data_IF_715109596482
#
_entry.id   IF_715109596482
#
_cell.length_a   1.000
_cell.length_b   1.000
_cell.length_c   1.000
_cell.angle_alpha   90.00
_cell.angle_beta   90.00
_cell.angle_gamma   90.00
#
_symmetry.space_group_name_H-M   'P 1'
#
loop_
_entity.id
_entity.type
_entity.pdbx_description
1 polymer ?
#
# COMPACT_ATOMS: atom_id res chain seq x y z
N UNK A 1 17.82 -6.71 25.62
CA UNK A 1 16.88 -6.54 24.66
C UNK A 1 17.68 -5.33 23.32
N UNK A 2 17.30 -5.37 22.24
CA UNK A 2 17.88 -4.68 21.01
C UNK A 2 16.38 -4.12 20.16
N UNK A 3 16.97 -3.00 18.89
CA UNK A 3 16.41 -2.53 18.56
C UNK A 3 15.97 -3.22 17.11
N UNK A 4 15.12 -3.26 16.46
CA UNK A 4 14.45 -3.58 15.15
C UNK A 4 13.60 -2.55 14.80
N UNK A 5 13.94 -1.88 13.18
CA UNK A 5 12.92 -1.38 12.94
C UNK A 5 11.55 -2.05 12.49
N UNK A 6 10.36 -1.35 13.13
CA UNK A 6 8.95 -1.98 12.99
C UNK A 6 8.54 -2.18 11.95
N UNK A 7 9.06 -1.61 10.55
CA UNK A 7 8.70 -1.71 8.88
C UNK A 7 9.00 -3.49 8.78
N UNK A 8 9.82 -3.62 9.65
CA UNK A 8 10.14 -5.33 9.17
C UNK A 8 10.08 -6.03 9.97
N UNK A 9 8.98 -5.85 10.57
CA UNK A 9 8.35 -6.63 12.00
C UNK A 9 7.69 -8.03 11.57
N UNK A 10 6.39 -7.48 10.75
CA UNK A 10 5.47 -8.39 9.52
C UNK A 10 6.20 -9.19 9.02
N UNK A 11 7.09 -9.23 8.05
CA UNK A 11 8.07 -9.82 7.51
C UNK A 11 9.01 -11.54 8.89
N UNK A 12 9.47 -10.45 9.68
CA UNK A 12 10.55 -11.09 10.63
C UNK A 12 9.40 -12.48 11.30
N UNK A 13 8.32 -11.94 11.76
CA UNK A 13 6.97 -12.27 12.17
C UNK A 13 6.36 -13.83 11.27
N UNK A 14 6.13 -13.18 9.90
CA UNK A 14 5.93 -13.78 8.79
C UNK A 14 4.24 -14.35 9.06
N UNK A 15 3.93 -15.19 7.71
CA UNK A 15 2.25 -15.48 8.38
C UNK A 15 2.31 -16.67 8.84
N UNK A 16 1.02 -16.29 10.18
CA UNK A 16 0.78 -16.93 11.14
C UNK A 16 1.59 -17.07 12.42
N UNK A 17 2.34 -16.11 12.23
CA UNK A 17 3.65 -15.99 13.48
C UNK A 17 4.85 -17.16 12.84
N UNK A 18 4.63 -18.02 12.18
CA UNK A 18 5.49 -19.08 11.67
C UNK A 18 6.84 -18.94 11.65
N UNK A 19 7.29 -17.75 11.07
CA UNK A 19 9.01 -17.69 10.81
C UNK A 19 9.97 -17.25 11.73
N UNK A 20 9.20 -16.42 12.65
CA UNK A 20 9.68 -16.40 13.90
C UNK A 20 9.27 -17.43 15.04
N UNK A 21 8.42 -18.28 15.03
CA UNK A 21 8.48 -19.48 15.72
C UNK A 21 9.64 -20.58 15.10
N UNK A 22 9.85 -21.09 13.82
CA UNK A 22 11.05 -21.28 13.52
C UNK A 22 12.51 -20.70 13.88
N UNK A 23 12.67 -19.67 13.90
CA UNK A 23 13.47 -18.83 14.44
C UNK A 23 13.49 -18.91 16.24
N UNK A 24 12.74 -18.97 17.15
CA UNK A 24 12.46 -19.29 18.40
C UNK A 24 13.34 -21.12 18.72
N UNK A 25 12.34 -21.60 18.06
CA UNK A 25 13.04 -22.80 18.21
C UNK A 25 14.39 -23.44 17.64
N UNK A 26 14.69 -22.80 16.69
CA UNK A 26 16.20 -23.13 16.46
C UNK A 26 17.52 -22.93 17.36
N UNK A 27 17.04 -21.36 18.01
CA UNK A 27 18.00 -21.27 18.72
C UNK A 27 17.38 -21.25 20.40
N UNK A 28 16.59 -21.89 20.37
CA UNK A 28 15.45 -22.26 21.80
C UNK A 28 15.50 -21.34 22.95
N UNK A 29 15.06 -20.07 22.01
CA UNK A 29 14.74 -18.61 22.89
C UNK A 29 13.36 -18.41 22.60
N UNK A 30 12.84 -16.75 23.61
CA UNK A 30 11.86 -16.65 23.42
C UNK A 30 11.86 -15.00 22.69
N UNK A 31 11.33 -14.77 22.26
CA UNK A 31 11.68 -13.49 21.43
C UNK A 31 10.07 -12.73 21.41
N UNK A 32 10.07 -11.65 22.14
CA UNK A 32 8.61 -10.66 22.15
C UNK A 32 9.11 -9.61 21.59
N UNK A 33 7.81 -9.33 20.56
CA UNK A 33 8.04 -7.65 19.59
C UNK A 33 7.01 -6.88 20.65
N UNK A 34 7.66 -5.83 20.28
CA UNK A 34 6.77 -4.46 21.14
C UNK A 34 4.93 -4.54 20.46
N UNK A 35 4.34 -3.85 21.49
CA UNK A 35 2.84 -4.12 21.27
C UNK A 35 2.88 -2.78 20.55
N UNK A 36 1.75 -2.54 19.64
CA UNK A 36 1.29 -1.22 18.51
C UNK A 36 1.29 0.34 19.49
N UNK A 37 1.04 -0.12 20.72
CA UNK A 37 0.84 1.48 21.48
C UNK A 37 1.94 1.38 22.77
N UNK A 38 3.21 0.81 22.05
CA UNK A 38 4.51 0.81 23.13
C UNK A 38 5.37 2.00 22.84
N UNK A 39 5.60 2.70 23.95
CA UNK A 39 6.83 4.12 23.73
C UNK A 39 7.74 4.18 22.92
N UNK A 40 8.13 2.50 22.72
CA UNK A 40 9.28 1.95 22.27
C UNK A 40 8.50 0.90 20.75
N UNK A 41 8.37 1.05 19.60
CA UNK A 41 7.87 0.02 18.74
C UNK A 41 8.89 -0.42 18.19
N UNK A 42 10.07 -0.42 18.27
CA UNK A 42 11.45 -0.98 17.31
C UNK A 42 11.68 -1.93 18.85
N UNK A 43 11.44 -1.64 20.15
CA UNK A 43 12.12 -2.52 21.36
C UNK A 43 12.12 -3.99 21.25
N UNK A 44 12.51 -4.72 20.61
CA UNK A 44 12.50 -6.53 21.04
C UNK A 44 13.26 -6.87 21.87
N UNK A 45 12.44 -7.73 22.96
CA UNK A 45 12.72 -8.52 24.04
C UNK A 45 13.23 -9.67 23.69
N UNK A 46 14.29 -10.51 24.46
CA UNK A 46 14.57 -11.67 24.05
C UNK A 46 15.00 -12.71 25.06
N UNK A 47 14.66 -13.68 25.40
CA UNK A 47 15.19 -13.98 26.83
C UNK A 47 15.43 -15.74 26.27
N UNK A 48 16.45 -16.08 27.10
CA UNK A 48 17.35 -17.34 26.52
C UNK A 48 18.61 -17.82 27.48
N UNK A 49 19.12 -18.36 26.75
CA UNK A 49 20.63 -18.64 27.69
C UNK A 49 21.71 -17.76 26.36
N UNK A 50 22.88 -17.03 26.71
CA UNK A 50 23.41 -16.22 26.64
C UNK A 50 23.90 -16.42 25.18
N UNK A 51 24.37 -17.50 24.85
CA UNK A 51 25.02 -17.89 23.28
C UNK A 51 24.01 -17.89 22.03
N UNK A 52 22.50 -18.52 22.58
CA UNK A 52 21.80 -18.17 21.65
C UNK A 52 20.93 -17.13 21.48
N UNK A 53 21.35 -16.41 22.67
CA UNK A 53 20.77 -15.17 23.04
C UNK A 53 20.94 -14.09 21.60
N UNK A 54 22.69 -14.45 21.93
CA UNK A 54 23.42 -13.60 21.13
C UNK A 54 23.55 -14.04 19.52
N UNK A 55 23.23 -16.20 19.18
CA UNK A 55 23.53 -15.92 17.60
C UNK A 55 21.98 -15.87 17.33
N UNK A 56 20.90 -16.07 17.99
CA UNK A 56 19.52 -15.23 17.52
C UNK A 56 19.29 -14.07 17.30
N UNK A 57 19.82 -13.13 18.11
CA UNK A 57 20.28 -11.66 17.73
C UNK A 57 21.26 -11.12 16.72
N UNK A 58 22.03 -11.95 16.06
CA UNK A 58 22.81 -11.85 15.38
C UNK A 58 22.23 -12.18 13.65
N UNK A 59 21.58 -13.17 13.63
CA UNK A 59 19.90 -13.89 12.88
C UNK A 59 19.10 -12.67 12.62
N UNK A 60 18.38 -12.52 13.79
CA UNK A 60 17.14 -11.10 13.43
C UNK A 60 17.83 -10.36 12.72
N UNK A 61 19.10 -9.44 13.27
CA UNK A 61 19.91 -8.00 12.50
C UNK A 61 19.76 -8.25 11.06
N UNK A 62 20.70 -9.58 10.46
CA UNK A 62 21.25 -9.77 9.43
C UNK A 62 19.76 -10.01 8.32
N UNK A 63 18.43 -10.61 8.90
CA UNK A 63 17.35 -10.65 8.21
C UNK A 63 16.69 -9.25 8.11
N UNK A 64 16.97 -8.14 9.49
CA UNK A 64 16.69 -7.16 9.31
C UNK A 64 16.92 -6.08 7.82
N UNK A 65 18.35 -6.45 7.80
CA UNK A 65 19.04 -5.92 6.65
C UNK A 65 18.64 -5.97 5.72
N UNK A 66 18.40 -7.33 5.41
CA UNK A 66 17.98 -7.97 3.85
C UNK A 66 16.55 -7.14 3.81
N UNK A 67 15.20 -7.52 4.92
CA UNK A 67 14.24 -6.82 4.52
C UNK A 67 13.97 -5.44 4.72
N UNK A 68 15.34 -4.57 4.83
CA UNK A 68 15.00 -2.85 4.81
C UNK A 68 15.39 -2.69 3.15
N UNK A 69 16.66 -3.41 2.80
CA UNK A 69 16.90 -3.34 1.37
C UNK A 69 15.60 -3.83 0.30
N UNK A 70 15.06 -4.76 0.47
CA UNK A 70 13.30 -5.12 -0.02
C UNK A 70 12.86 -3.98 0.09
N UNK A 71 11.99 -3.12 1.58
CA UNK A 71 11.06 -2.48 1.47
C UNK A 71 11.65 -1.01 1.19
N UNK A 72 12.88 -0.64 1.16
CA UNK A 72 13.68 0.74 0.37
C UNK A 72 13.32 0.27 -1.10
N UNK A 73 13.69 -0.51 -1.55
CA UNK A 73 13.55 -1.03 -3.21
C UNK A 73 11.88 -0.95 -3.41
N UNK A 74 11.05 -1.55 -2.65
CA UNK A 74 10.11 -1.42 -2.65
C UNK A 74 9.37 -0.04 -3.19
N UNK A 75 9.36 0.72 -2.26
CA UNK A 75 9.31 2.42 -1.73
C UNK A 75 9.15 3.05 -3.65
N UNK A 76 11.24 2.97 -3.07
CA UNK A 76 11.45 3.24 -4.95
C UNK A 76 10.75 3.38 -5.92
N UNK A 77 10.45 2.08 -6.65
CA UNK A 77 9.56 1.82 -7.18
C UNK A 77 8.30 2.17 -7.49
N UNK A 78 7.46 2.07 -6.36
CA UNK A 78 6.10 2.72 -5.87
C UNK A 78 6.28 4.04 -6.29
N UNK A 79 7.35 5.18 -5.79
CA UNK A 79 7.32 6.41 -5.89
C UNK A 79 7.85 6.60 -7.46
N UNK A 80 8.39 5.60 -8.05
CA UNK A 80 8.54 5.63 -9.67
C UNK A 80 7.14 5.59 -10.72
N UNK A 81 6.46 4.65 -10.25
CA UNK A 81 5.28 4.73 -10.24
C UNK A 81 3.90 5.98 -10.49
N UNK A 82 4.38 6.11 -9.06
CA UNK A 82 3.39 7.63 -8.78
C UNK A 82 3.30 8.73 -9.52
N UNK A 83 5.12 8.81 -9.90
CA UNK A 83 5.55 9.79 -10.97
C UNK A 83 4.92 9.88 -12.31
N UNK A 84 4.88 8.75 -12.83
CA UNK A 84 4.54 7.66 -14.14
C UNK A 84 3.23 7.96 -14.41
N UNK A 85 2.29 8.19 -13.32
CA UNK A 85 0.90 7.97 -13.06
C UNK A 85 0.10 9.74 -12.75
N UNK A 86 0.85 10.19 -11.84
CA UNK A 86 0.32 11.88 -11.64
C UNK A 86 0.69 12.69 -12.09
N UNK A 87 1.77 12.64 -13.25
CA UNK A 87 2.22 13.99 -14.49
C UNK A 87 2.10 13.13 -15.77
N UNK A 88 1.17 13.97 -16.89
CA UNK A 88 1.47 13.76 -18.32
C UNK A 88 2.97 13.93 -18.53
N UNK A 89 3.61 12.91 -19.08
CA UNK A 89 5.07 13.23 -19.34
C UNK A 89 4.32 12.79 -20.66
N UNK A 90 4.48 13.89 -21.67
CA UNK A 90 4.24 13.84 -23.19
C UNK A 90 5.69 14.13 -23.55
N UNK A 91 6.42 12.76 -23.27
CA UNK A 91 7.80 12.19 -24.35
C UNK A 91 7.37 13.20 -25.60
N UNK A 92 7.57 14.49 -25.03
CA UNK A 92 7.67 15.24 -26.90
C UNK A 92 9.27 14.61 -27.03
N UNK A 93 9.29 13.66 -28.24
CA UNK A 93 9.35 13.91 -29.09
C UNK A 93 10.10 14.79 -30.06
N UNK A 94 10.95 15.74 -29.55
CA UNK A 94 12.23 16.96 -30.61
C UNK A 94 12.77 16.09 -31.07
N UNK A 95 11.67 16.39 -32.55
CA UNK A 95 12.07 15.92 -34.18
C UNK A 95 13.17 16.67 -34.11
N UNK A 96 14.64 16.42 -34.57
CA UNK A 96 15.39 17.26 -35.33
C UNK A 96 14.77 18.03 -36.66
N UNK A 97 15.00 19.22 -36.41
CA UNK A 97 14.53 19.79 -37.71
C UNK A 97 16.06 20.33 -38.41
N UNK A 98 16.02 19.18 -39.79
CA UNK A 98 17.13 19.88 -40.71
C UNK A 98 16.66 19.15 -42.34
N UNK A 99 15.67 20.34 -43.02
CA UNK A 99 16.45 20.06 -44.21
C UNK A 99 16.16 19.45 -45.25
N UNK A 100 15.29 18.96 -46.24
CA UNK A 100 15.22 18.34 -47.84
C UNK A 100 14.24 17.87 -48.56
N UNK A 101 14.16 18.87 -49.21
CA UNK A 101 12.54 18.63 -50.06
C UNK A 101 11.86 17.50 -50.77
N UNK A 102 10.81 17.24 -51.35
CA UNK A 102 10.66 17.04 -53.01
C UNK A 102 9.49 15.76 -52.72
N UNK A 103 8.73 16.40 -53.42
CA UNK A 103 8.13 15.70 -54.72
C UNK A 103 6.96 14.34 -53.96
N UNK A 104 5.55 14.48 -54.49
CA UNK A 104 4.87 13.98 -55.12
C UNK A 104 3.58 12.27 -54.36
N UNK A 105 3.01 12.00 -54.50
CA UNK A 105 2.05 11.18 -54.94
C UNK A 105 2.01 10.18 -55.82
N UNK A 106 1.32 8.85 -55.36
CA UNK A 106 0.25 8.27 -55.62
C UNK A 106 -0.07 6.67 -55.60
N UNK A 107 -1.41 6.31 -55.73
CA UNK A 107 -1.73 5.05 -55.88
C UNK A 107 -1.79 3.59 -55.40
N UNK A 108 -3.50 3.01 -54.86
CA UNK A 108 -3.55 1.95 -54.89
C UNK A 108 -3.01 0.49 -54.52
N UNK A 109 -3.86 -0.35 -53.63
CA UNK A 109 -4.13 -1.49 -54.03
C UNK A 109 -3.54 -2.83 -53.18
N UNK A 110 -4.40 -3.71 -52.63
CA UNK A 110 -3.79 -5.15 -52.23
C UNK A 110 -3.64 -5.24 -50.65
N UNK A 111 -4.67 -5.92 -49.66
CA UNK A 111 -4.73 -7.01 -50.06
C UNK A 111 -4.67 -8.53 -49.07
N UNK A 112 -5.07 -8.98 -48.59
CA UNK A 112 -4.36 -10.39 -47.53
C UNK A 112 -4.75 -10.63 -46.41
N UNK A 113 -5.70 -11.40 -46.29
CA UNK A 113 -6.15 -12.05 -44.60
C UNK A 113 -5.31 -12.68 -43.94
N UNK A 114 -5.62 -13.17 -42.55
CA UNK A 114 -5.07 -13.15 -41.77
C UNK A 114 -6.29 -13.67 -40.26
N UNK A 115 -6.61 -15.04 -40.90
CA UNK A 115 -7.31 -15.74 -39.89
C UNK A 115 -6.84 -15.82 -38.48
N UNK A 116 -7.61 -15.75 -37.59
CA UNK A 116 -7.21 -16.39 -36.03
C UNK A 116 -7.98 -16.82 -35.57
N UNK A 117 -8.54 -18.14 -35.83
CA UNK A 117 -9.57 -19.18 -35.04
C UNK A 117 -8.68 -19.70 -33.87
N UNK A 118 -9.24 -19.17 -32.75
CA UNK A 118 -8.32 -20.24 -31.26
C UNK A 118 -9.17 -19.92 -30.40
N UNK A 119 -10.41 -20.30 -29.28
CA UNK A 119 -10.01 -20.94 -28.00
C UNK A 119 -10.47 -19.94 -27.38
N UNK A 120 -11.75 -20.88 -26.52
CA UNK A 120 -12.01 -21.04 -24.93
C UNK A 120 -12.78 -20.24 -24.53
N UNK A 121 -13.95 -20.86 -23.93
CA UNK A 121 -15.08 -20.40 -23.26
C UNK A 121 -14.43 -20.32 -21.89
N UNK A 122 -14.81 -19.45 -21.17
CA UNK A 122 -15.01 -19.08 -19.79
C UNK A 122 -16.13 -17.69 -19.50
N UNK A 123 -17.03 -17.78 -18.92
CA UNK A 123 -17.78 -18.46 -17.95
C UNK A 123 -17.39 -17.29 -16.70
N UNK A 124 -18.30 -16.42 -16.71
CA UNK A 124 -18.53 -15.35 -15.60
C UNK A 124 -18.80 -14.11 -15.24
N UNK A 125 -20.42 -13.74 -16.12
CA UNK A 125 -21.08 -12.64 -15.75
C UNK A 125 -21.46 -12.09 -14.68
N UNK A 126 -20.83 -11.63 -14.06
CA UNK A 126 -21.38 -10.53 -12.97
C UNK A 126 -22.70 -11.34 -12.15
N UNK A 127 -22.29 -11.08 -10.61
CA UNK A 127 -22.86 -10.48 -9.62
C UNK A 127 -22.33 -10.92 -7.93
N UNK A 128 -21.26 -10.11 -7.52
CA UNK A 128 -20.85 -9.60 -6.36
C UNK A 128 -22.68 -9.60 -5.34
N UNK A 129 -22.43 -9.97 -4.48
CA UNK A 129 -23.41 -9.85 -3.67
C UNK A 129 -23.59 -8.70 -3.03
N UNK A 130 -24.18 -7.64 -2.99
CA UNK A 130 -24.31 -6.00 -1.96
C UNK A 130 -24.87 -6.48 -1.05
N UNK A 131 -24.38 -7.19 0.31
CA UNK A 131 -25.40 -6.92 1.23
C UNK A 131 -25.68 -5.37 1.89
N UNK A 132 -26.85 -4.95 1.07
CA UNK A 132 -27.50 -3.74 1.26
C UNK A 132 -28.80 -3.63 2.45
N UNK A 133 -28.75 -3.46 4.24
CA UNK A 133 -29.54 -3.62 4.72
C UNK A 133 -28.74 -4.11 6.53
N UNK A 134 -27.59 -3.92 6.60
CA UNK A 134 -27.19 -3.70 7.62
C UNK A 134 -27.27 -2.50 8.93
N UNK A 135 -27.70 -3.29 9.68
CA UNK A 135 -29.07 -2.39 10.68
C UNK A 135 -27.74 -0.83 11.12
N UNK A 136 -26.49 -0.34 10.90
CA UNK A 136 -26.21 0.74 10.96
C UNK A 136 -26.26 1.70 10.03
N UNK A 137 -26.54 1.54 9.22
CA UNK A 137 -27.21 2.15 8.06
C UNK A 137 -28.16 3.30 8.18
N UNK A 138 -29.13 3.05 9.36
CA UNK A 138 -29.81 4.52 9.74
C UNK A 138 -28.91 5.85 10.58
N UNK A 139 -28.08 5.97 10.47
CA UNK A 139 -28.00 7.05 11.22
C UNK A 139 -27.81 8.23 10.11
N UNK A 140 -29.20 8.29 9.11
CA UNK A 140 -29.33 9.10 8.08
C UNK A 140 -30.73 9.47 7.82
N UNK A 141 -31.31 9.50 9.41
CA UNK A 141 -32.04 10.10 9.48
C UNK A 141 -33.06 10.71 10.66
N UNK A 142 -33.19 11.94 10.92
CA UNK A 142 -33.91 12.29 12.44
C UNK A 142 -33.30 12.52 13.19
N UNK A 143 -32.97 14.03 14.16
CA UNK A 143 -32.74 14.37 14.79
C UNK A 143 -33.19 16.62 14.93
N UNK A 144 -34.68 16.52 15.28
CA UNK A 144 -35.04 17.70 15.39
C UNK A 144 -34.64 18.83 15.06
N UNK A 145 -35.85 19.53 14.33
CA UNK A 145 -36.24 21.28 14.14
C UNK A 145 -35.62 21.39 15.50
N UNK A 146 -34.67 22.43 15.79
CA UNK A 146 -34.43 23.49 16.80
C UNK A 146 -34.44 25.01 15.38
N UNK A 147 -35.76 25.95 16.01
CA UNK A 147 -35.43 26.99 15.41
C UNK A 147 -34.45 28.05 15.89
N UNK A 148 -33.89 28.88 14.74
CA UNK A 148 -32.81 30.01 14.88
C UNK A 148 -33.59 30.77 15.39
N UNK A 149 -33.97 31.25 16.97
CA UNK A 149 -34.42 32.46 17.29
C UNK A 149 -33.61 33.63 17.11
N UNK A 150 -33.98 34.45 16.37
CA UNK A 150 -33.05 35.55 16.13
C UNK A 150 -32.91 36.37 17.95
N UNK A 151 -31.85 36.95 17.48
CA UNK A 151 -31.93 37.55 19.10
C UNK A 151 -32.15 39.02 18.69
N UNK A 152 -33.78 39.01 19.04
CA UNK A 152 -34.67 40.21 19.16
C UNK A 152 -33.82 41.25 20.15
N UNK A 153 -33.58 42.43 19.37
CA UNK A 153 -33.32 43.54 19.86
C UNK A 153 -34.27 44.02 20.89
N UNK A 154 -33.79 45.14 21.79
CA UNK A 154 -34.42 45.62 22.66
C UNK A 154 -35.43 45.21 24.00
N UNK A 155 -34.54 45.32 24.89
CA UNK A 155 -34.67 45.99 26.59
C UNK A 155 -33.81 46.74 27.19
N UNK A 156 -34.13 48.19 26.64
CA UNK A 156 -34.90 48.99 27.49
C UNK A 156 -34.21 49.14 29.39
N UNK A 157 -34.08 50.55 28.95
CA UNK A 157 -33.59 51.61 30.08
C UNK A 157 -32.47 51.48 31.04
N UNK A 158 -31.26 52.00 31.51
CA UNK A 158 -30.49 52.68 32.13
C UNK A 158 -30.80 53.91 31.52
N UNK A 159 -30.44 54.87 33.12
CA UNK A 159 -31.11 56.25 33.08
C UNK A 159 -30.52 57.04 32.23
#
# INVERSE_FOLDING_TARGET
>A
EFEIDSRVHSRLIGARGWSIKKIMEMFQVEIRFPRTNSANPNLVTVVGQEDNVFNAKDHLLNLEEEYLQDVEELEAREAVRAISWGSGVITQSTQNTGSGGGGNQHHHHGGGGGGNAGGGGAGGTGAGFILKGAPWEQSANHHHHHQPQAPDTASTQEF
#
